data_IF_690602887754
#
_entry.id   IF_690602887754
#
_cell.length_a   1.000
_cell.length_b   1.000
_cell.length_c   1.000
_cell.angle_alpha   90.00
_cell.angle_beta   90.00
_cell.angle_gamma   90.00
#
_symmetry.space_group_name_H-M   'P 1'
#
loop_
_entity.id
_entity.type
_entity.pdbx_description
1 polymer ?
#
# COMPACT_ATOMS: atom_id res chain seq x y z
N UNK A 1 -26.10 0.60 18.61
CA UNK A 1 -25.03 1.05 17.83
C UNK A 1 -23.85 0.39 19.16
N UNK A 2 -23.41 -0.89 18.48
CA UNK A 2 -22.37 -1.68 19.36
C UNK A 2 -21.00 -1.27 19.68
N UNK A 3 -20.60 -0.25 20.50
CA UNK A 3 -19.20 0.02 20.65
C UNK A 3 -18.38 -1.41 21.39
N UNK A 4 -17.68 -1.90 20.39
CA UNK A 4 -16.83 -2.75 20.78
C UNK A 4 -15.89 -2.42 21.74
N UNK A 5 -15.60 -2.64 22.75
CA UNK A 5 -14.65 -2.48 23.88
C UNK A 5 -13.56 -3.79 22.94
N UNK A 6 -12.25 -3.26 22.83
CA UNK A 6 -11.15 -3.65 23.00
C UNK A 6 -9.80 -3.26 22.37
N UNK A 7 -8.58 -2.60 22.77
CA UNK A 7 -7.62 -2.34 22.29
C UNK A 7 -7.35 -1.39 20.52
N UNK A 8 -7.02 -0.28 20.87
CA UNK A 8 -6.55 0.42 19.46
C UNK A 8 -7.35 0.02 18.25
N UNK A 9 -8.60 -0.60 17.55
CA UNK A 9 -9.24 -0.70 16.26
C UNK A 9 -9.21 -0.10 15.36
N UNK A 10 -8.54 0.90 15.42
CA UNK A 10 -8.22 2.34 14.28
C UNK A 10 -7.11 2.91 14.06
N UNK A 11 -6.39 3.03 13.67
CA UNK A 11 -4.86 3.36 13.59
C UNK A 11 -3.91 4.11 12.10
N UNK A 12 -3.35 4.76 11.94
CA UNK A 12 -2.27 5.34 10.87
C UNK A 12 -4.08 5.49 9.72
N UNK A 13 -4.43 6.68 10.48
CA UNK A 13 -5.32 7.49 9.15
C UNK A 13 -5.22 8.40 8.04
N UNK A 14 -4.98 8.21 6.83
CA UNK A 14 -4.61 9.02 6.26
C UNK A 14 -6.16 9.54 4.97
N UNK A 15 -6.24 11.06 4.81
CA UNK A 15 -6.96 11.09 4.55
C UNK A 15 -6.74 12.43 2.53
N UNK A 16 -7.49 12.13 2.05
CA UNK A 16 -7.51 12.96 0.82
C UNK A 16 -8.19 14.27 0.57
N UNK A 17 -7.64 14.77 -0.27
CA UNK A 17 -8.34 15.91 -0.91
C UNK A 17 -9.73 15.88 -1.30
N UNK A 18 -10.63 14.61 -1.48
CA UNK A 18 -12.07 14.26 -1.66
C UNK A 18 -12.67 14.13 -0.26
N UNK A 19 -11.90 13.72 0.82
CA UNK A 19 -12.42 13.46 2.41
C UNK A 19 -12.39 12.46 2.31
N UNK A 20 -11.91 11.83 2.05
CA UNK A 20 -12.01 9.71 2.07
C UNK A 20 -10.93 9.47 2.82
N UNK A 21 -11.04 8.89 4.09
CA UNK A 21 -10.59 8.79 5.05
C UNK A 21 -9.96 7.20 4.93
N UNK A 22 -8.78 6.51 4.70
CA UNK A 22 -8.48 5.33 5.06
C UNK A 22 -7.75 5.15 5.97
N UNK A 23 -7.94 3.66 6.52
CA UNK A 23 -7.42 3.37 7.83
C UNK A 23 -7.41 1.75 8.05
N UNK A 24 -6.44 1.72 9.21
CA UNK A 24 -6.56 0.12 9.45
C UNK A 24 -7.43 0.08 10.81
N UNK A 25 -8.52 -0.72 10.17
CA UNK A 25 -9.85 -1.05 10.84
C UNK A 25 -10.01 -2.55 11.60
N UNK A 26 -8.79 -3.41 11.65
CA UNK A 26 -8.64 -4.70 12.09
C UNK A 26 -7.56 -4.73 12.80
N UNK A 27 -6.99 -5.54 14.13
CA UNK A 27 -5.85 -5.20 15.11
C UNK A 27 -4.86 -6.36 14.06
N UNK A 28 -5.07 -7.47 13.90
CA UNK A 28 -4.53 -9.07 13.90
C UNK A 28 -4.31 -9.46 12.35
N UNK A 29 -5.02 -8.83 11.58
CA UNK A 29 -4.37 -8.83 9.92
C UNK A 29 -4.12 -7.03 9.29
N UNK A 30 -4.49 -6.05 9.96
CA UNK A 30 -4.11 -4.69 9.63
C UNK A 30 -4.99 -4.50 8.44
N UNK A 31 -6.46 -4.95 8.04
CA UNK A 31 -7.28 -4.81 7.25
C UNK A 31 -7.48 -2.98 6.64
N UNK A 32 -7.32 -2.65 5.73
CA UNK A 32 -7.81 -1.41 5.52
C UNK A 32 -9.00 -1.26 4.97
N UNK A 33 -9.56 -0.15 5.72
CA UNK A 33 -10.95 0.25 5.57
C UNK A 33 -11.36 1.61 4.97
N UNK A 34 -12.48 2.23 4.63
CA UNK A 34 -12.57 3.85 4.37
C UNK A 34 -13.44 4.19 4.58
N UNK A 35 -13.65 5.27 5.45
CA UNK A 35 -15.18 6.21 5.32
C UNK A 35 -14.52 7.70 4.82
N UNK A 36 -15.80 8.38 5.09
CA UNK A 36 -16.72 9.38 4.48
C UNK A 36 -15.76 10.26 6.19
N UNK A 37 -15.37 11.79 5.49
CA UNK A 37 -14.65 13.15 6.48
C UNK A 37 -15.63 13.02 7.55
N UNK A 38 -17.17 12.99 7.06
CA UNK A 38 -18.17 13.16 8.03
C UNK A 38 -18.88 11.64 8.80
N UNK A 39 -17.73 10.50 8.56
CA UNK A 39 -17.74 9.26 8.98
C UNK A 39 -18.78 7.93 8.54
N UNK A 40 -19.44 8.83 7.45
CA UNK A 40 -20.32 7.88 6.99
C UNK A 40 -19.63 6.92 6.24
N UNK A 41 -20.57 6.15 4.96
CA UNK A 41 -19.69 5.23 3.65
C UNK A 41 -18.53 4.49 4.27
N UNK A 42 -18.31 3.72 5.93
CA UNK A 42 -17.36 2.78 6.32
C UNK A 42 -17.40 1.80 4.84
N UNK A 43 -16.75 1.59 4.34
CA UNK A 43 -16.49 0.52 3.87
C UNK A 43 -14.92 -0.49 3.70
N UNK A 44 -14.98 -1.61 3.72
CA UNK A 44 -13.65 -2.86 3.80
C UNK A 44 -12.80 -2.68 2.21
N UNK A 45 -11.51 -2.51 2.56
CA UNK A 45 -10.75 -2.41 1.27
C UNK A 45 -9.83 -4.15 0.98
N UNK A 46 -9.85 -4.42 1.70
CA UNK A 46 -8.94 -5.62 1.68
C UNK A 46 -9.63 -6.60 2.53
N UNK A 47 -9.41 -7.84 1.38
CA UNK A 47 -9.78 -9.14 2.06
C UNK A 47 -8.56 -10.57 2.54
N UNK A 48 -9.07 -10.29 3.48
CA UNK A 48 -8.06 -11.91 4.35
C UNK A 48 -8.11 -12.90 3.65
N UNK A 49 -8.79 -13.06 2.90
CA UNK A 49 -8.72 -14.46 1.97
C UNK A 49 -7.46 -14.26 0.96
N UNK A 50 -7.77 -12.92 0.38
CA UNK A 50 -6.59 -12.69 -0.56
C UNK A 50 -5.02 -12.06 -0.28
N UNK A 51 -4.98 -11.92 0.90
CA UNK A 51 -4.06 -11.22 1.73
C UNK A 51 -3.96 -11.41 3.25
N UNK A 52 -2.95 -11.65 4.00
CA UNK A 52 -2.62 -12.04 5.38
C UNK A 52 -2.56 -10.61 6.25
N UNK A 53 -1.97 -9.58 5.54
CA UNK A 53 -1.58 -8.23 6.01
C UNK A 53 -1.47 -7.05 4.97
N UNK A 54 -1.87 -6.08 5.67
CA UNK A 54 -1.85 -4.62 4.97
C UNK A 54 -1.72 -3.89 5.87
N UNK A 55 -0.17 -3.12 5.68
CA UNK A 55 0.63 -2.40 6.15
C UNK A 55 0.82 -1.32 5.78
N UNK A 56 1.21 0.26 6.32
CA UNK A 56 1.89 1.36 5.44
C UNK A 56 0.85 1.78 3.95
N UNK A 57 -0.57 1.77 4.54
CA UNK A 57 -1.17 3.13 3.62
C UNK A 57 -0.33 3.81 2.90
N UNK A 58 -0.89 4.45 1.69
CA UNK A 58 -0.69 5.62 1.07
C UNK A 58 -1.53 6.17 0.11
N UNK A 59 -2.27 6.89 0.41
CA UNK A 59 -3.81 7.73 -0.35
C UNK A 59 -3.38 8.49 -1.55
N UNK A 60 -3.77 8.87 -2.88
CA UNK A 60 -3.53 9.54 -3.57
C UNK A 60 -4.98 10.38 -4.09
N UNK A 61 -4.90 11.59 -4.22
CA UNK A 61 -6.29 12.65 -4.77
C UNK A 61 -7.16 11.92 -5.80
N UNK A 62 -6.76 10.61 -6.28
CA UNK A 62 -7.61 10.13 -7.15
C UNK A 62 -8.32 9.04 -6.67
N UNK A 63 -7.94 8.44 -5.32
CA UNK A 63 -8.51 7.56 -4.26
C UNK A 63 -7.70 6.26 -4.68
N UNK A 64 -6.69 6.24 -5.65
CA UNK A 64 -5.83 5.42 -5.05
C UNK A 64 -5.33 4.92 -4.43
N UNK A 65 -5.54 3.61 -3.79
CA UNK A 65 -4.14 3.20 -2.54
C UNK A 65 -3.29 2.55 -2.79
N UNK A 66 -2.11 2.50 -2.46
CA UNK A 66 -0.83 1.64 -2.53
C UNK A 66 -0.84 1.32 -0.91
N UNK A 67 -0.02 -0.09 -0.55
CA UNK A 67 0.03 -0.68 0.59
C UNK A 67 1.20 -1.62 0.74
N UNK A 68 1.64 -1.91 1.93
CA UNK A 68 2.68 -3.13 1.94
C UNK A 68 1.64 -3.91 1.79
N UNK A 69 1.73 -5.39 1.10
CA UNK A 69 1.00 -6.64 2.17
C UNK A 69 1.23 -7.52 1.88
N UNK A 70 0.85 -9.00 2.74
CA UNK A 70 1.86 -10.32 2.81
C UNK A 70 0.30 -11.14 2.04
N UNK A 71 1.05 -12.06 1.38
CA UNK A 71 -0.16 -13.15 0.80
C UNK A 71 -0.61 -14.57 2.22
N UNK A 72 0.37 -14.29 3.19
CA UNK A 72 0.25 -15.63 4.17
C UNK A 72 1.24 -14.71 5.27
N UNK A 73 0.88 -15.54 6.44
CA UNK A 73 1.86 -15.29 7.96
C UNK A 73 3.58 -15.74 7.46
N UNK A 74 3.28 -16.67 7.28
CA UNK A 74 5.07 -17.04 7.03
C UNK A 74 5.63 -16.52 5.57
N UNK A 75 4.83 -15.75 4.76
CA UNK A 75 5.41 -15.14 3.54
C UNK A 75 7.13 -14.72 3.96
N UNK A 76 8.05 -14.90 3.44
CA UNK A 76 9.47 -14.54 4.01
C UNK A 76 9.20 -12.88 2.98
N UNK A 77 8.35 -12.60 1.74
CA UNK A 77 8.80 -11.60 1.51
C UNK A 77 6.96 -10.73 1.14
N UNK A 78 7.42 -9.15 1.28
CA UNK A 78 5.86 -8.60 1.07
C UNK A 78 5.70 -8.12 -0.45
N UNK A 79 4.41 -7.82 -0.77
CA UNK A 79 4.47 -7.55 -2.03
C UNK A 79 4.09 -5.69 -1.59
N UNK A 80 3.78 -4.75 -2.99
CA UNK A 80 3.21 -3.48 -2.96
C UNK A 80 1.34 -4.30 -3.50
N UNK A 81 0.68 -3.80 -3.02
CA UNK A 81 -0.98 -4.14 -3.26
C UNK A 81 -1.18 -2.65 -3.70
N UNK A 82 -2.24 -2.37 -4.69
CA UNK A 82 -2.77 -1.76 -4.75
C UNK A 82 -4.74 -1.63 -5.12
N UNK A 83 -5.37 -1.05 -4.46
CA UNK A 83 -6.99 -0.77 -4.49
C UNK A 83 -7.15 0.19 -4.19
N UNK A 84 -8.67 0.88 -5.55
CA UNK A 84 -9.28 1.86 -5.43
C UNK A 84 -9.85 1.93 -4.06
N UNK A 85 -10.22 3.01 -3.43
CA UNK A 85 -10.99 3.46 -2.47
C UNK A 85 -12.41 3.27 -2.40
N UNK A 86 -13.63 3.23 -3.79
CA UNK A 86 -14.29 2.23 -3.92
C UNK A 86 -14.38 1.02 -3.81
N UNK A 87 -12.88 -0.11 -3.19
CA UNK A 87 -12.79 -1.45 -3.30
C UNK A 87 -12.72 -2.46 -4.33
N UNK A 88 -12.38 -1.09 -5.68
CA UNK A 88 -12.22 -1.83 -7.18
C UNK A 88 -10.92 -2.36 -7.24
N UNK A 89 -10.65 -2.67 -8.13
CA UNK A 89 -9.12 -2.83 -9.00
C UNK A 89 -7.92 -3.49 -7.90
N UNK A 90 -8.53 -4.34 -6.85
CA UNK A 90 -7.48 -4.87 -6.64
C UNK A 90 -6.18 -5.58 -6.96
N UNK A 91 -5.00 -5.19 -7.04
CA UNK A 91 -3.97 -5.95 -7.79
C UNK A 91 -2.81 -5.92 -7.08
N UNK A 92 -2.06 -6.95 -6.69
CA UNK A 92 -0.79 -7.44 -6.52
C UNK A 92 0.37 -7.21 -7.23
N UNK A 93 0.79 -5.74 -7.30
CA UNK A 93 2.38 -5.49 -8.09
C UNK A 93 3.25 -6.32 -8.01
N UNK A 94 3.63 -7.33 -8.20
CA UNK A 94 4.75 -7.97 -7.83
C UNK A 94 6.08 -7.41 -8.63
N UNK A 95 6.82 -7.14 -7.39
CA UNK A 95 7.84 -6.03 -7.32
C UNK A 95 9.34 -7.19 -7.80
N UNK A 96 9.24 -7.72 -6.87
CA UNK A 96 10.45 -8.78 -6.55
C UNK A 96 10.69 -10.16 -5.80
N UNK A 97 11.49 -10.92 -6.08
CA UNK A 97 11.87 -12.20 -5.46
C UNK A 97 12.32 -11.47 -3.95
N UNK A 98 11.89 -10.27 -3.30
CA UNK A 98 12.93 -9.97 -2.33
C UNK A 98 11.78 -9.08 -1.48
N UNK A 99 12.09 -8.44 -0.06
CA UNK A 99 10.98 -7.17 0.88
C UNK A 99 10.88 -6.08 -0.44
N UNK A 100 9.59 -5.31 -0.29
CA UNK A 100 9.95 -3.67 -0.15
C UNK A 100 9.74 -2.99 0.13
N UNK A 101 10.23 -2.11 0.59
CA UNK A 101 10.54 -1.03 1.47
C UNK A 101 10.45 0.24 0.86
N UNK A 102 9.95 1.60 1.62
CA UNK A 102 9.97 2.88 1.54
C UNK A 102 9.40 2.91 0.26
N UNK A 103 8.17 3.11 -0.05
CA UNK A 103 7.44 3.30 -1.48
C UNK A 103 6.50 5.05 -1.26
N UNK A 104 6.23 5.27 -2.12
CA UNK A 104 5.45 6.71 -2.34
C UNK A 104 4.56 6.75 -3.95
N UNK A 105 3.28 7.14 -3.72
CA UNK A 105 2.46 7.33 -4.51
C UNK A 105 2.27 8.97 -4.82
N UNK A 106 2.26 8.87 -6.29
CA UNK A 106 1.96 10.34 -6.39
C UNK A 106 0.38 10.05 -7.14
N UNK A 107 -0.23 11.41 -7.33
CA UNK A 107 -1.35 11.77 -7.80
C UNK A 107 -1.38 11.17 -9.32
N UNK A 108 -0.38 10.62 -9.96
CA UNK A 108 -0.31 10.25 -11.60
C UNK A 108 -0.86 8.57 -11.32
N UNK A 109 -0.30 8.40 -10.28
CA UNK A 109 -0.62 6.74 -9.80
C UNK A 109 0.76 5.81 -10.35
N UNK A 110 1.73 6.49 -10.48
CA UNK A 110 3.03 5.79 -10.41
C UNK A 110 3.47 5.58 -8.88
N UNK A 111 4.28 4.75 -8.51
CA UNK A 111 5.04 4.11 -7.57
C UNK A 111 6.35 4.36 -7.36
N UNK A 112 6.84 5.00 -7.11
CA UNK A 112 8.49 5.07 -6.71
C UNK A 112 8.71 4.07 -5.39
N UNK A 113 9.87 2.96 -5.49
CA UNK A 113 10.44 2.54 -3.91
C UNK A 113 11.66 2.09 -4.38
N UNK A 114 12.12 1.07 -3.55
CA UNK A 114 13.18 1.00 -3.37
C UNK A 114 12.86 -0.55 -3.76
N UNK A 115 14.21 -1.32 -5.13
CA UNK A 115 13.96 -2.36 -5.63
C UNK A 115 15.23 -3.11 -5.24
N UNK A 116 15.13 -4.67 -5.84
CA UNK A 116 16.95 -5.13 -5.84
C UNK A 116 16.50 -5.91 -7.26
N UNK A 117 18.11 -5.78 -7.33
CA UNK A 117 19.12 -6.89 -8.76
C UNK A 117 20.07 -7.21 -7.88
N UNK A 118 19.47 -8.60 -7.22
CA UNK A 118 20.35 -9.59 -6.66
C UNK A 118 21.03 -8.71 -4.88
N UNK A 119 22.45 -8.33 -5.02
CA UNK A 119 22.75 -7.65 -3.69
C UNK A 119 22.69 -6.33 -3.99
N UNK A 120 21.90 -5.59 -4.82
CA UNK A 120 22.24 -4.24 -5.64
C UNK A 120 20.97 -3.40 -4.95
N UNK A 121 20.99 -2.08 -4.25
CA UNK A 121 19.60 -1.21 -3.94
C UNK A 121 19.65 -0.27 -4.92
N UNK A 122 18.16 -0.74 -5.11
CA UNK A 122 18.00 0.16 -6.64
C UNK A 122 16.67 1.24 -6.51
N UNK A 123 16.54 2.20 -7.32
CA UNK A 123 15.72 3.19 -7.00
C UNK A 123 14.78 2.86 -8.12
N UNK A 124 13.22 1.98 -8.21
CA UNK A 124 12.59 1.77 -9.00
C UNK A 124 11.00 2.55 -9.12
N UNK A 125 10.52 2.77 -10.51
CA UNK A 125 8.93 3.53 -10.57
C UNK A 125 7.99 2.00 -11.68
N UNK A 126 6.85 2.19 -11.05
CA UNK A 126 5.81 1.45 -11.64
C UNK A 126 4.50 2.22 -11.65
N UNK A 127 4.06 1.94 -12.95
CA UNK A 127 2.17 2.13 -12.35
C UNK A 127 1.95 1.42 -11.95
N UNK A 128 0.87 2.10 -11.25
CA UNK A 128 -0.44 1.44 -10.07
C UNK A 128 -0.83 0.42 -10.61
N UNK A 129 -1.09 0.28 -11.78
CA UNK A 129 -1.68 -0.93 -12.57
C UNK A 129 -0.65 -2.04 -12.96
N UNK A 130 0.39 -2.14 -12.67
CA UNK A 130 1.58 -2.87 -12.82
C UNK A 130 2.35 -2.84 -14.06
N UNK A 131 1.63 -1.72 -14.75
CA UNK A 131 2.87 -1.27 -16.52
C UNK A 131 3.84 -0.11 -15.79
N UNK A 132 4.76 -0.56 -17.07
CA UNK A 132 5.79 0.80 -16.93
C UNK A 132 6.50 0.55 -16.22
N UNK A 133 7.27 -0.45 -15.39
CA UNK A 133 8.08 0.01 -14.35
C UNK A 133 9.62 0.34 -15.41
N UNK A 134 10.52 0.45 -14.36
CA UNK A 134 11.40 1.26 -15.15
C UNK A 134 12.20 1.41 -13.59
N UNK A 135 13.65 1.14 -13.91
CA UNK A 135 15.07 1.51 -12.85
C UNK A 135 15.27 3.07 -12.81
N UNK A 136 15.37 3.94 -11.95
CA UNK A 136 15.59 5.52 -11.76
C UNK A 136 17.15 5.41 -11.55
N UNK A 137 17.27 4.64 -10.91
CA UNK A 137 19.10 4.34 -10.57
C UNK A 137 19.38 2.55 -10.09
N UNK A 138 20.00 2.38 -11.19
CA UNK A 138 21.13 1.16 -11.15
C UNK A 138 22.46 1.55 -10.20
N UNK A 139 22.81 0.39 -9.12
CA UNK A 139 24.01 0.54 -8.39
C UNK A 139 25.56 1.01 -9.77
N UNK A 140 26.48 1.47 -9.19
CA UNK A 140 27.10 2.47 -7.70
C UNK A 140 26.64 3.44 -7.85
N UNK A 141 26.91 4.28 -6.27
CA UNK A 141 26.94 5.39 -6.44
C UNK A 141 28.14 6.32 -7.66
N UNK A 142 27.37 7.34 -7.73
CA UNK A 142 28.32 8.09 -8.96
C UNK A 142 28.75 8.97 -8.01
N UNK A 143 30.71 8.86 -8.07
CA UNK A 143 31.29 9.49 -6.90
C UNK A 143 30.66 11.47 -7.56
N UNK A 144 30.53 12.10 -6.43
CA UNK A 144 30.11 13.09 -6.81
C UNK A 144 31.72 13.87 -6.67
N UNK A 145 31.88 14.38 -8.06
CA UNK A 145 32.53 15.40 -7.99
C UNK A 145 32.36 16.93 -7.80
#
# INVERSE_FOLDING_TARGET
MEISSNGSMFQNPLINNEGQIVYQCFDYSAELCRMNNDGSRVIRLTDRKIIQFATDPEINKTGKLVFECYKEFSAEFSDICTVNTDGSGFLTVKLTNDHVYNFDLNDEGRIVYNCKDGDNLLICIINSDGSGFKELVSGAYPSIN
#
